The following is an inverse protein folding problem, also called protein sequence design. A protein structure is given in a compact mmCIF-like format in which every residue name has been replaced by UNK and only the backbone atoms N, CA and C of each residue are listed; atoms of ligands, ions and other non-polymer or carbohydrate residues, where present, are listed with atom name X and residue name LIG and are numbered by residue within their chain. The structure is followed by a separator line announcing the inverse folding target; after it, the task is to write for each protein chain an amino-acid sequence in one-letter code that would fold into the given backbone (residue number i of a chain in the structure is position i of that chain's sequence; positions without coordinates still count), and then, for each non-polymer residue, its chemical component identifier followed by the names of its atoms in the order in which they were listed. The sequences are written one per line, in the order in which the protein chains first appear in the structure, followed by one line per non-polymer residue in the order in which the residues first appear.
data_IF_650259128947
#
_entry.id   IF_650259128947
#
_cell.length_a   1.000
_cell.length_b   1.000
_cell.length_c   1.000
_cell.angle_alpha   90.00
_cell.angle_beta   90.00
_cell.angle_gamma   90.00
#
_symmetry.space_group_name_H-M   'P 1'
#
loop_
_entity.id
_entity.type
_entity.pdbx_description
1 polymer ?
#
# COMPACT_ATOMS: atom_id res chain seq x y z
N UNK A 1 3.73 -13.31 -37.48
CA UNK A 1 4.86 -13.05 -36.65
C UNK A 1 4.27 -12.23 -35.35
N UNK A 2 4.00 -13.20 -34.51
CA UNK A 2 2.97 -12.26 -33.18
C UNK A 2 3.78 -13.12 -32.50
N UNK A 3 5.29 -12.02 -31.31
CA UNK A 3 5.22 -12.75 -30.28
C UNK A 3 4.78 -12.58 -28.88
N UNK A 4 5.13 -13.29 -28.00
CA UNK A 4 4.65 -14.23 -26.97
C UNK A 4 4.79 -12.78 -26.31
N UNK A 5 5.27 -11.75 -26.62
CA UNK A 5 5.07 -10.42 -25.11
C UNK A 5 3.74 -9.76 -25.67
N UNK A 6 2.97 -10.04 -26.46
CA UNK A 6 1.76 -9.50 -26.15
C UNK A 6 0.56 -10.08 -25.56
N UNK A 7 0.86 -11.19 -25.16
CA UNK A 7 -0.17 -11.79 -23.90
C UNK A 7 -0.17 -11.43 -22.47
N UNK A 8 1.16 -11.06 -22.22
CA UNK A 8 1.04 -10.35 -20.72
C UNK A 8 0.84 -9.19 -20.67
N UNK A 9 1.02 -8.52 -21.56
CA UNK A 9 -0.14 -7.24 -21.79
C UNK A 9 -1.03 -7.32 -21.55
N UNK A 10 -1.68 -8.03 -22.36
CA UNK A 10 -3.46 -8.21 -22.47
C UNK A 10 -3.89 -8.79 -20.89
N UNK A 11 -3.39 -9.82 -20.29
CA UNK A 11 -3.77 -10.21 -18.96
C UNK A 11 -3.74 -8.72 -17.86
N UNK A 12 -2.30 -8.28 -18.49
CA UNK A 12 -2.84 -6.68 -17.42
C UNK A 12 -3.94 -6.21 -17.36
N UNK A 13 -4.45 -5.63 -19.21
CA UNK A 13 -5.23 -5.06 -19.58
C UNK A 13 -7.01 -6.01 -19.04
N UNK A 14 -7.02 -6.91 -18.65
CA UNK A 14 -7.92 -7.51 -18.51
C UNK A 14 -8.61 -7.28 -16.72
N UNK A 15 -7.34 -7.63 -16.20
CA UNK A 15 -7.50 -7.23 -14.78
C UNK A 15 -8.14 -5.50 -14.18
N UNK A 16 -7.92 -4.60 -15.42
CA UNK A 16 -8.40 -2.94 -14.99
C UNK A 16 -9.92 -2.68 -15.09
N UNK A 17 -10.05 -4.33 -16.06
CA UNK A 17 -11.69 -3.46 -16.72
C UNK A 17 -12.58 -4.12 -15.98
N UNK A 18 -12.57 -4.47 -14.46
CA UNK A 18 -13.76 -4.97 -13.80
C UNK A 18 -14.23 -4.08 -12.67
N UNK A 19 -13.79 -2.73 -13.02
CA UNK A 19 -13.85 -1.76 -12.11
C UNK A 19 -14.57 -0.70 -12.43
N UNK A 20 -15.53 -1.00 -13.36
CA UNK A 20 -16.87 0.02 -13.25
C UNK A 20 -17.99 -0.31 -12.40
N UNK A 21 -17.57 0.43 -10.86
CA UNK A 21 -18.36 0.32 -10.25
C UNK A 21 -17.63 1.82 -9.35
N UNK A 22 -18.15 2.85 -9.17
CA UNK A 22 -18.27 3.77 -7.93
C UNK A 22 -17.25 3.81 -7.13
N UNK A 23 -15.67 4.28 -7.24
CA UNK A 23 -14.95 4.38 -6.03
C UNK A 23 -15.56 4.82 -4.89
N UNK A 24 -16.08 3.53 -3.74
CA UNK A 24 -16.49 3.52 -2.41
C UNK A 24 -15.35 3.44 -1.88
N UNK A 25 -14.64 4.91 -1.92
CA UNK A 25 -13.42 4.69 -0.74
C UNK A 25 -13.17 3.93 0.59
N UNK A 26 -14.33 3.22 1.11
CA UNK A 26 -13.71 2.85 2.54
C UNK A 26 -13.68 1.23 2.06
N UNK A 27 -13.36 0.16 1.51
CA UNK A 27 -12.83 -1.16 1.17
C UNK A 27 -11.50 -1.16 2.23
N UNK A 28 -10.55 -0.27 1.76
CA UNK A 28 -9.01 -1.04 1.95
C UNK A 28 -9.02 0.03 3.15
N UNK A 29 -9.46 1.12 3.80
CA UNK A 29 -9.71 1.38 5.07
C UNK A 29 -9.88 0.67 6.19
N UNK A 30 -10.87 0.10 5.67
CA UNK A 30 -11.47 -0.76 6.97
C UNK A 30 -11.06 -2.25 7.02
N UNK A 31 -9.94 -1.92 6.25
CA UNK A 31 -9.63 -3.64 6.86
C UNK A 31 -8.92 -3.58 7.24
N UNK A 32 -8.38 -2.65 7.97
CA UNK A 32 -7.24 -2.19 8.64
C UNK A 32 -7.70 -2.23 10.46
N UNK A 33 -9.35 -1.40 10.37
CA UNK A 33 -9.59 -0.94 11.64
C UNK A 33 -10.30 -1.54 12.80
N UNK A 34 -11.07 -2.90 12.31
CA UNK A 34 -11.18 -3.70 13.35
C UNK A 34 -10.94 -4.34 14.04
N UNK A 35 -9.73 -4.05 15.50
CA UNK A 35 -9.06 -4.74 16.69
C UNK A 35 -8.80 -3.95 17.78
N UNK A 36 -9.80 -3.34 17.84
CA UNK A 36 -9.67 -2.03 18.94
C UNK A 36 -10.84 -3.05 20.40
N UNK A 37 -10.08 -3.72 21.00
CA UNK A 37 -10.72 -3.73 22.41
C UNK A 37 -9.58 -4.81 23.22
N UNK A 38 -8.84 -3.59 24.12
CA UNK A 38 -8.84 -4.18 25.56
C UNK A 38 -8.40 -3.36 26.31
N UNK A 39 -8.53 -2.55 26.85
CA UNK A 39 -8.25 -2.51 28.80
C UNK A 39 -7.10 -1.69 29.07
N UNK A 40 -6.77 -0.48 29.52
CA UNK A 40 -5.94 -0.09 30.90
C UNK A 40 -5.60 -0.95 32.00
N UNK A 41 -4.12 -1.09 32.35
CA UNK A 41 -3.40 -0.12 33.10
C UNK A 41 -2.17 -0.39 33.25
N UNK A 42 -1.14 0.03 34.25
CA UNK A 42 0.31 -0.10 34.17
C UNK A 42 0.90 -0.71 34.74
N UNK A 43 2.45 -1.03 34.08
CA UNK A 43 3.42 -1.14 34.28
C UNK A 43 4.84 -1.42 33.99
N UNK A 44 6.13 -1.14 34.35
CA UNK A 44 7.10 -0.51 33.71
C UNK A 44 7.62 -1.47 32.21
N UNK A 45 8.76 -0.79 31.59
CA UNK A 45 9.59 -1.49 30.03
C UNK A 45 8.35 -1.87 29.06
N UNK A 46 7.50 -2.44 29.13
CA UNK A 46 6.73 -3.23 27.90
C UNK A 46 5.34 -2.12 27.80
N UNK A 47 5.25 -1.29 28.69
CA UNK A 47 4.20 -0.61 27.94
C UNK A 47 4.89 0.72 27.19
N UNK A 48 6.25 0.99 27.43
CA UNK A 48 6.75 2.37 26.39
C UNK A 48 7.31 1.17 25.67
N UNK A 49 7.36 0.12 25.38
CA UNK A 49 7.85 -0.22 24.17
C UNK A 49 6.62 -0.06 23.22
N UNK A 50 5.29 -0.91 23.44
CA UNK A 50 4.33 -1.07 23.42
C UNK A 50 4.18 0.09 22.87
N UNK A 51 4.13 1.53 23.41
CA UNK A 51 3.68 3.26 22.76
C UNK A 51 4.92 3.20 21.61
N UNK A 52 6.27 2.50 21.95
CA UNK A 52 7.08 2.47 20.55
C UNK A 52 6.45 2.00 19.41
N UNK A 53 6.32 1.09 19.09
CA UNK A 53 5.86 -0.02 18.23
C UNK A 53 4.45 0.58 18.04
N UNK A 54 3.60 0.98 18.55
CA UNK A 54 2.79 1.61 17.84
C UNK A 54 3.09 3.15 16.96
N UNK A 55 3.60 3.99 17.88
CA UNK A 55 3.90 5.00 17.26
C UNK A 55 4.67 4.82 15.67
N UNK A 56 5.57 3.71 15.75
CA UNK A 56 6.26 2.90 14.61
C UNK A 56 4.94 2.73 13.85
N UNK A 57 4.13 2.49 13.80
CA UNK A 57 2.96 1.49 12.89
C UNK A 57 2.58 2.84 12.42
N UNK A 58 1.89 3.22 13.19
CA UNK A 58 1.23 5.10 12.69
C UNK A 58 2.27 5.67 11.95
N UNK A 59 3.73 5.45 12.16
CA UNK A 59 4.50 6.27 11.03
C UNK A 59 4.78 5.37 9.60
N UNK A 60 4.66 4.46 9.58
CA UNK A 60 4.92 3.49 8.72
C UNK A 60 3.06 3.58 7.96
N UNK A 61 1.79 3.57 8.55
CA UNK A 61 0.87 3.83 7.94
C UNK A 61 0.91 5.54 7.13
N UNK A 62 1.75 6.23 7.69
CA UNK A 62 2.15 7.43 7.01
C UNK A 62 2.57 7.66 5.58
N UNK A 63 4.02 6.76 6.06
CA UNK A 63 4.79 6.69 5.10
C UNK A 63 3.72 5.89 3.67
N UNK A 64 3.29 4.85 3.68
CA UNK A 64 2.26 3.82 3.08
C UNK A 64 1.35 4.90 2.37
N UNK A 65 0.82 5.80 2.97
CA UNK A 65 0.05 6.60 2.11
C UNK A 65 0.20 7.77 1.87
N UNK A 66 1.54 8.29 1.59
CA UNK A 66 2.27 9.09 1.04
C UNK A 66 2.58 8.43 0.04
N UNK A 67 3.07 7.33 0.00
CA UNK A 67 3.46 6.35 -1.29
C UNK A 67 2.60 6.24 -1.98
N UNK A 68 1.04 5.70 -1.41
CA UNK A 68 0.12 5.51 -2.40
C UNK A 68 -0.15 7.01 -3.16
N UNK A 69 -0.29 8.23 -2.80
CA UNK A 69 -0.29 9.12 -3.12
C UNK A 69 0.14 9.31 -4.26
N UNK A 70 1.66 8.93 -3.95
CA UNK A 70 2.44 9.78 -5.41
C UNK A 70 2.30 8.67 -6.49
N UNK A 71 1.73 7.46 -5.76
CA UNK A 71 1.61 6.29 -6.95
C UNK A 71 0.35 6.61 -8.21
N UNK A 72 -0.73 7.16 -6.89
CA UNK A 72 -1.94 7.79 -7.87
C UNK A 72 -1.33 8.80 -8.50
N UNK A 73 -1.08 9.87 -8.07
CA UNK A 73 -0.40 10.79 -9.30
C UNK A 73 0.42 10.29 -10.75
N UNK A 74 1.47 9.58 -10.19
CA UNK A 74 1.99 8.75 -11.49
C UNK A 74 0.99 8.12 -12.59
N UNK A 75 -0.12 7.12 -11.94
CA UNK A 75 -0.78 6.24 -12.63
C UNK A 75 -2.17 7.70 -13.75
N UNK A 76 -2.60 8.89 -12.47
CA UNK A 76 -3.01 9.71 -13.71
C UNK A 76 -2.12 10.27 -14.49
N UNK A 77 -1.15 10.50 -14.65
CA UNK A 77 -0.17 11.50 -15.35
C UNK A 77 -0.12 10.04 -16.51
N UNK A 78 0.39 8.87 -16.47
CA UNK A 78 0.42 7.83 -17.27
C UNK A 78 -0.76 7.96 -18.10
N UNK A 79 -2.11 7.50 -18.01
CA UNK A 79 -3.50 7.62 -17.94
C UNK A 79 -3.28 9.22 -18.99
N UNK A 80 -2.89 10.02 -18.77
CA UNK A 80 -3.26 11.33 -19.40
C UNK A 80 -2.19 10.66 -20.38
N UNK A 81 -1.05 10.57 -20.64
CA UNK A 81 -0.68 10.19 -21.43
C UNK A 81 -0.78 9.72 -22.46
N UNK A 82 -1.52 8.24 -22.41
CA UNK A 82 -2.21 7.13 -22.98
C UNK A 82 -3.37 8.07 -23.59
N UNK A 83 -4.03 8.84 -22.83
CA UNK A 83 -5.14 9.60 -23.72
C UNK A 83 -4.65 10.35 -25.08
N UNK A 84 -3.21 10.59 -25.38
CA UNK A 84 -2.40 11.29 -26.02
C UNK A 84 -1.58 10.83 -26.98
N UNK A 85 -1.90 8.83 -27.07
CA UNK A 85 -0.87 8.73 -27.26
C UNK A 85 0.37 9.18 -26.90
N UNK A 86 1.05 9.43 -25.91
CA UNK A 86 2.53 9.84 -25.37
C UNK A 86 2.93 8.70 -25.12
N UNK A 87 3.62 7.64 -26.21
CA UNK A 87 4.36 6.90 -25.47
C UNK A 87 5.52 6.64 -24.32
N UNK A 88 6.33 7.83 -24.90
CA UNK A 88 7.74 8.22 -24.71
C UNK A 88 7.47 8.45 -23.03
N UNK A 89 6.29 9.31 -22.59
CA UNK A 89 5.66 9.58 -21.43
C UNK A 89 5.45 8.79 -20.86
N UNK A 90 4.47 7.51 -21.04
CA UNK A 90 4.23 6.29 -20.56
C UNK A 90 5.43 5.39 -20.10
N UNK A 91 6.48 5.30 -21.07
CA UNK A 91 7.97 4.58 -20.94
C UNK A 91 8.72 4.75 -19.70
N UNK A 92 8.22 6.22 -19.96
CA UNK A 92 9.26 7.01 -18.77
C UNK A 92 8.89 6.85 -17.34
N UNK A 93 7.44 6.87 -17.31
CA UNK A 93 6.55 6.77 -15.60
C UNK A 93 6.70 5.12 -15.23
N UNK A 94 6.65 4.39 -16.37
CA UNK A 94 6.67 2.75 -15.85
C UNK A 94 7.28 2.58 -14.83
N UNK A 95 8.94 2.50 -14.75
CA UNK A 95 9.69 2.36 -13.54
C UNK A 95 9.47 3.19 -12.53
N UNK A 96 9.10 4.41 -12.47
CA UNK A 96 8.38 5.34 -11.39
C UNK A 96 7.44 4.37 -10.65
N UNK A 97 5.97 4.33 -11.49
CA UNK A 97 5.32 2.98 -10.50
C UNK A 97 5.35 1.99 -10.35
N UNK A 98 6.77 1.43 -10.44
CA UNK A 98 7.18 -0.27 -10.51
C UNK A 98 7.85 0.12 -9.12
N UNK A 99 8.89 1.19 -8.92
CA UNK A 99 9.68 1.59 -7.90
C UNK A 99 8.67 2.56 -6.58
N UNK A 100 7.31 3.01 -6.99
CA UNK A 100 6.53 3.64 -5.72
C UNK A 100 5.50 2.13 -5.33
N UNK A 101 5.50 1.50 -6.45
CA UNK A 101 4.74 -0.18 -5.95
C UNK A 101 5.44 -1.18 -5.34
N UNK A 102 6.67 -1.15 -5.35
CA UNK A 102 7.86 -2.01 -3.95
C UNK A 102 8.26 -0.87 -3.06
N UNK A 103 7.95 -0.19 -3.48
CA UNK A 103 8.24 0.76 -1.65
C UNK A 103 6.82 0.85 -1.21
N UNK A 104 5.94 0.83 -1.79
CA UNK A 104 4.39 0.37 -1.26
C UNK A 104 4.42 -0.97 -0.51
N UNK A 105 4.25 -2.03 -1.10
CA UNK A 105 4.83 -3.35 -1.02
C UNK A 105 5.42 -3.25 0.93
N UNK A 106 7.27 -2.75 1.02
CA UNK A 106 7.88 -2.90 1.83
C UNK A 106 7.11 -2.05 3.44
N UNK A 107 6.43 -0.56 2.90
CA UNK A 107 6.06 -0.32 4.00
C UNK A 107 4.92 -0.83 4.62
N UNK A 108 3.62 -1.98 3.88
CA UNK A 108 3.10 -2.40 4.61
C UNK A 108 3.63 -4.13 4.98
N UNK A 109 4.74 -4.26 4.34
CA UNK A 109 5.65 -5.49 5.05
C UNK A 109 5.97 -5.22 6.50
N UNK A 110 6.68 -3.57 6.57
CA UNK A 110 7.01 -3.06 7.96
C UNK A 110 5.68 -3.12 8.86
N UNK A 111 4.79 -2.44 8.26
CA UNK A 111 3.30 -2.33 9.42
C UNK A 111 3.26 -3.64 9.80
N UNK A 112 3.28 -4.96 8.86
CA UNK A 112 2.66 -6.43 9.48
C UNK A 112 3.56 -7.11 10.53
N UNK A 113 4.83 -6.51 10.39
CA UNK A 113 5.92 -6.99 11.11
C UNK A 113 6.01 -6.44 12.56
N UNK A 114 6.16 -4.86 12.59
CA UNK A 114 5.60 -4.17 13.51
C UNK A 114 4.11 -5.01 14.38
N UNK A 115 3.63 -4.86 13.26
CA UNK A 115 2.28 -5.86 13.99
C UNK A 115 2.54 -7.43 14.90
N UNK A 116 3.17 -7.95 14.19
CA UNK A 116 3.95 -9.13 14.97
C UNK A 116 4.42 -8.73 16.56
N UNK A 117 5.22 -8.05 16.24
CA UNK A 117 6.06 -7.63 17.34
C UNK A 117 5.29 -7.22 18.62
N UNK A 118 4.34 -6.67 18.20
CA UNK A 118 2.98 -5.95 19.08
C UNK A 118 2.36 -7.12 20.16
N UNK A 119 2.05 -8.07 18.86
CA UNK A 119 1.24 -9.00 19.45
C UNK A 119 2.26 -9.51 20.35
N UNK A 120 3.56 -10.06 20.03
CA UNK A 120 4.23 -11.39 20.95
C UNK A 120 4.20 -10.16 22.60
N UNK A 121 4.62 -8.80 22.15
CA UNK A 121 4.66 -8.34 23.57
C UNK A 121 3.47 -8.57 24.10
N UNK A 122 2.66 -8.02 23.92
CA UNK A 122 1.05 -8.41 24.19
C UNK A 122 1.05 -9.40 25.12
N UNK A 123 1.64 -10.68 24.48
CA UNK A 123 1.23 -12.03 24.87
C UNK A 123 2.22 -12.65 25.93
N UNK A 124 2.96 -12.19 26.21
CA UNK A 124 4.71 -11.89 26.80
C UNK A 124 3.99 -11.43 28.11
N UNK A 125 2.40 -10.63 28.55
CA UNK A 125 1.68 -10.23 29.73
C UNK A 125 0.77 -11.04 29.88
#
# INVERSE_FOLDING_TARGET
MGGPENKVLKEIFKTNHMMEGEPKDKSLEDSWSTLDSSTEAPESSTNSQINKINAQIEEAKKEANSINKKYQKVLSKRDDAQDFDDKKTEDALEPEMLSLYDDLEEAKQKVRDLKKELKMLKKDK
#
